data_IF_666058955736
#
_entry.id   IF_666058955736
#
_cell.length_a   1.000
_cell.length_b   1.000
_cell.length_c   1.000
_cell.angle_alpha   90.00
_cell.angle_beta   90.00
_cell.angle_gamma   90.00
#
_symmetry.space_group_name_H-M   'P 1'
#
loop_
_entity.id
_entity.type
_entity.pdbx_description
1 polymer ?
#
# COMPACT_ATOMS: atom_id res chain seq x y z
N UNK A 1 19.40 -19.15 -15.86
CA UNK A 1 19.54 -17.79 -16.23
C UNK A 1 17.77 -17.02 -15.41
N UNK A 2 18.59 -16.32 -14.22
CA UNK A 2 17.63 -15.75 -13.44
C UNK A 2 17.09 -14.61 -14.40
N UNK A 3 15.94 -14.30 -14.57
CA UNK A 3 15.77 -13.13 -15.00
C UNK A 3 15.94 -12.24 -14.33
N UNK A 4 16.95 -11.14 -13.85
CA UNK A 4 16.57 -10.11 -13.49
C UNK A 4 15.28 -9.15 -13.81
N UNK A 5 14.45 -8.46 -12.88
CA UNK A 5 13.16 -8.16 -12.99
C UNK A 5 13.42 -6.54 -13.47
N UNK A 6 12.87 -6.46 -14.66
CA UNK A 6 13.29 -5.18 -15.41
C UNK A 6 12.89 -3.56 -14.30
N UNK A 7 13.36 -2.99 -14.90
CA UNK A 7 13.78 -1.95 -14.25
C UNK A 7 12.21 -1.22 -13.85
N UNK A 8 11.35 -0.63 -12.84
CA UNK A 8 10.11 -0.68 -12.58
C UNK A 8 9.01 -1.77 -12.17
N UNK A 9 9.09 -3.17 -12.45
CA UNK A 9 8.17 -4.31 -12.57
C UNK A 9 8.26 -4.15 -10.64
N UNK A 10 9.25 -3.98 -10.49
CA UNK A 10 9.58 -4.43 -8.56
C UNK A 10 8.36 -2.85 -7.90
N UNK A 11 8.36 -1.95 -8.78
CA UNK A 11 7.44 -1.33 -8.27
C UNK A 11 5.82 -1.37 -8.74
N UNK A 12 5.36 -2.33 -9.13
CA UNK A 12 4.29 -3.29 -9.81
C UNK A 12 3.49 -4.23 -8.68
N UNK A 13 4.02 -4.24 -7.89
CA UNK A 13 3.32 -5.04 -6.76
C UNK A 13 1.35 -4.81 -7.28
N UNK A 14 1.03 -6.21 -7.75
CA UNK A 14 -0.20 -6.19 -7.75
C UNK A 14 -0.99 -5.93 -6.21
N UNK A 15 -0.61 -4.89 -5.77
CA UNK A 15 -2.04 -4.98 -4.41
C UNK A 15 -3.24 -5.34 -4.35
N UNK A 16 -3.82 -5.62 -4.15
CA UNK A 16 -4.70 -7.18 -3.39
C UNK A 16 -5.64 -6.12 -2.00
N UNK A 17 -7.08 -6.36 -2.45
CA UNK A 17 -7.82 -6.45 -0.91
C UNK A 17 -7.60 -7.60 0.17
N UNK A 18 -7.30 -6.82 1.20
CA UNK A 18 -6.59 -8.21 2.53
C UNK A 18 -5.44 -7.94 2.35
N UNK A 19 -4.33 -7.46 1.42
CA UNK A 19 -3.05 -7.39 1.43
C UNK A 19 -2.62 -6.20 2.79
N UNK A 20 -1.16 -6.74 3.61
CA UNK A 20 -0.69 -6.21 4.79
C UNK A 20 0.23 -5.30 4.31
N UNK A 21 0.02 -3.75 4.03
CA UNK A 21 1.22 -2.80 3.54
C UNK A 21 1.41 -1.87 4.75
N UNK A 22 2.55 -1.33 3.84
CA UNK A 22 3.82 -0.13 4.88
C UNK A 22 3.18 1.25 4.55
N UNK A 23 3.36 1.95 4.86
CA UNK A 23 3.61 3.79 4.53
C UNK A 23 4.20 4.10 6.04
N UNK A 24 5.24 4.94 5.51
CA UNK A 24 5.98 6.21 6.19
C UNK A 24 5.24 7.16 6.41
N UNK A 25 5.40 8.03 7.46
CA UNK A 25 5.19 9.37 8.32
C UNK A 25 6.06 9.84 8.53
N UNK A 26 6.93 11.28 7.98
CA UNK A 26 7.79 11.96 8.66
C UNK A 26 6.85 12.83 9.84
N UNK A 27 7.91 11.96 11.10
CA UNK A 27 7.38 12.96 12.13
C UNK A 27 8.97 13.99 12.73
N UNK A 28 8.42 15.48 13.03
CA UNK A 28 9.04 15.97 13.01
C UNK A 28 9.97 16.19 14.19
N UNK A 29 9.44 15.91 15.39
CA UNK A 29 9.66 15.81 16.49
C UNK A 29 11.24 14.73 16.87
N UNK A 30 11.55 13.55 16.12
CA UNK A 30 12.32 12.66 15.99
C UNK A 30 13.31 13.08 14.60
N UNK A 31 12.78 13.71 14.25
CA UNK A 31 13.79 13.88 12.32
C UNK A 31 13.77 12.67 12.24
N UNK A 32 12.75 11.74 12.00
CA UNK A 32 12.63 10.76 11.00
C UNK A 32 11.64 10.32 10.55
N UNK A 33 11.59 9.29 10.11
CA UNK A 33 10.50 8.59 9.06
C UNK A 33 9.52 7.45 10.21
N UNK A 34 8.35 7.32 10.49
CA UNK A 34 7.80 6.11 11.18
C UNK A 34 7.13 5.59 10.39
N UNK A 35 7.36 4.02 10.48
CA UNK A 35 6.75 2.93 9.70
C UNK A 35 5.37 2.82 10.20
N UNK A 36 4.53 2.71 9.74
CA UNK A 36 2.70 2.31 9.72
C UNK A 36 2.64 1.38 8.95
N UNK A 37 1.72 0.58 9.20
CA UNK A 37 0.96 -0.86 9.14
C UNK A 37 -0.25 -0.98 8.76
N UNK A 38 -1.10 -1.77 7.79
CA UNK A 38 -2.31 -1.84 7.85
C UNK A 38 -2.68 -2.75 6.80
N UNK A 39 -4.16 -3.24 6.52
CA UNK A 39 -4.97 -4.10 5.64
C UNK A 39 -5.67 -3.06 4.90
N UNK A 40 -5.28 -3.53 3.25
CA UNK A 40 -6.53 -3.18 1.98
C UNK A 40 -7.69 -3.53 2.44
N UNK A 41 -8.40 -2.83 2.44
CA UNK A 41 -10.18 -2.66 2.99
C UNK A 41 -10.68 -2.41 0.96
N UNK A 42 -9.85 -1.70 0.35
CA UNK A 42 -10.55 -1.48 -0.73
C UNK A 42 -9.16 -0.70 -2.06
N UNK A 43 -9.82 -0.83 -2.94
CA UNK A 43 -9.05 -0.54 -3.79
C UNK A 43 -10.04 -0.22 -5.24
N UNK A 44 -10.02 1.47 -5.66
CA UNK A 44 -10.66 2.25 -6.73
C UNK A 44 -9.66 3.05 -7.43
N UNK A 45 -9.79 3.20 -8.88
CA UNK A 45 -9.08 4.14 -9.68
C UNK A 45 -10.49 5.39 -10.19
N UNK A 46 -9.62 6.64 -9.80
CA UNK A 46 -10.60 7.81 -9.50
C UNK A 46 -9.75 8.58 -10.72
N UNK A 47 -10.25 9.78 -11.56
CA UNK A 47 -9.97 10.52 -12.31
C UNK A 47 -9.48 12.02 -10.77
N UNK A 48 -8.24 12.28 -10.55
CA UNK A 48 -7.77 13.33 -10.26
C UNK A 48 -7.09 14.29 -11.57
N UNK A 49 -8.05 15.48 -11.98
CA UNK A 49 -7.33 16.14 -12.33
C UNK A 49 -8.27 15.88 -13.90
N UNK A 50 -7.33 15.22 -15.00
CA UNK A 50 -7.02 14.89 -16.23
C UNK A 50 -6.30 13.43 -15.94
N UNK A 51 -5.85 12.95 -15.04
CA UNK A 51 -4.81 11.52 -14.51
C UNK A 51 -6.12 10.49 -14.14
N UNK A 52 -5.84 9.63 -14.43
CA UNK A 52 -6.36 8.54 -13.81
C UNK A 52 -5.75 7.78 -12.57
N UNK A 53 -5.80 7.74 -11.12
CA UNK A 53 -5.06 7.61 -10.35
C UNK A 53 -5.83 6.34 -9.32
N UNK A 54 -4.99 5.17 -9.30
CA UNK A 54 -5.45 4.46 -8.11
C UNK A 54 -4.84 4.49 -6.87
N UNK A 55 -6.32 4.63 -5.73
CA UNK A 55 -6.28 4.76 -4.40
C UNK A 55 -6.52 3.78 -3.57
N UNK A 56 -6.13 3.23 -2.43
CA UNK A 56 -6.01 2.25 -1.51
C UNK A 56 -6.85 2.89 -0.26
N UNK A 57 -7.74 2.11 -0.08
CA UNK A 57 -8.79 2.26 1.92
C UNK A 57 -7.59 1.34 2.41
N UNK A 58 -6.95 2.07 3.17
CA UNK A 58 -6.15 0.97 4.06
C UNK A 58 -7.03 1.49 5.72
N UNK A 59 -7.32 0.24 6.57
CA UNK A 59 -7.06 0.06 7.73
C UNK A 59 -6.08 0.17 8.98
N UNK A 60 -5.56 0.78 9.43
CA UNK A 60 -4.20 0.34 10.34
C UNK A 60 -4.20 -0.33 11.12
N UNK A 61 -3.68 -1.50 11.60
CA UNK A 61 -2.97 -2.10 12.09
C UNK A 61 -2.68 -1.40 13.67
N UNK A 62 -2.22 -0.57 14.21
CA UNK A 62 -2.02 0.35 15.35
C UNK A 62 -3.12 1.56 15.36
N UNK A 63 -3.31 1.73 16.39
CA UNK A 63 -4.15 3.04 17.23
C UNK A 63 -5.70 3.26 16.48
N UNK A 64 -6.08 4.02 15.92
CA UNK A 64 -7.33 4.12 15.91
C UNK A 64 -7.42 3.75 13.98
N UNK A 65 -8.61 2.68 14.11
CA UNK A 65 -9.32 1.56 13.38
C UNK A 65 -9.68 2.54 12.08
N UNK A 66 -9.50 3.98 12.27
CA UNK A 66 -10.03 4.34 11.14
C UNK A 66 -9.52 4.07 9.39
N UNK A 67 -10.39 4.22 8.62
CA UNK A 67 -10.02 4.29 7.37
C UNK A 67 -9.18 5.30 6.73
N UNK A 68 -8.06 4.98 5.66
CA UNK A 68 -7.47 5.92 5.57
C UNK A 68 -6.79 5.53 4.05
N UNK A 69 -6.91 6.99 3.21
CA UNK A 69 -6.79 6.84 1.71
C UNK A 69 -5.48 7.24 1.49
N UNK A 70 -4.78 6.48 0.64
CA UNK A 70 -3.03 6.08 -0.28
C UNK A 70 -3.54 6.38 -1.56
N UNK A 71 -2.59 6.80 -2.33
CA UNK A 71 -2.28 6.68 -3.66
C UNK A 71 -1.68 5.25 -3.62
N UNK A 72 -2.14 3.88 -4.28
CA UNK A 72 -2.09 2.85 -4.27
C UNK A 72 -0.66 2.37 -4.29
N UNK A 73 0.12 3.61 -5.31
CA UNK A 73 2.15 3.03 -5.42
C UNK A 73 2.57 4.00 -4.34
N UNK A 74 1.68 4.54 -3.45
CA UNK A 74 3.03 5.10 -2.20
C UNK A 74 2.81 4.01 -1.22
N UNK A 75 2.41 2.73 -1.33
CA UNK A 75 2.31 1.40 -0.38
C UNK A 75 3.02 0.60 -0.78
N UNK A 76 3.77 0.00 0.17
CA UNK A 76 4.46 -1.02 0.10
C UNK A 76 3.94 -2.52 0.64
N UNK A 77 3.97 -3.70 -0.50
CA UNK A 77 3.34 -5.06 0.32
C UNK A 77 4.32 -5.31 1.79
N UNK A 78 3.80 -6.07 2.22
CA UNK A 78 4.49 -6.74 3.91
C UNK A 78 3.54 -7.85 3.95
N UNK A 79 2.91 -8.03 3.25
CA UNK A 79 2.45 -10.01 3.42
C UNK A 79 1.13 -9.79 2.55
N UNK A 80 1.27 -10.84 1.60
CA UNK A 80 0.23 -11.13 1.01
C UNK A 80 -1.61 -11.64 1.52
N UNK A 81 -2.28 -11.34 1.35
CA UNK A 81 -4.04 -11.86 1.90
C UNK A 81 -3.49 -13.24 1.69
N UNK A 82 -3.70 -14.21 2.58
CA UNK A 82 -3.55 -15.75 2.51
C UNK A 82 -4.68 -15.89 1.29
N UNK A 83 -4.92 -16.68 0.44
CA UNK A 83 -6.05 -17.40 -0.28
C UNK A 83 -6.17 -18.89 0.63
N UNK A 84 -7.49 -18.73 1.00
CA UNK A 84 -7.89 -19.94 1.92
C UNK A 84 -8.79 -21.09 0.99
N UNK A 85 -7.87 -22.18 0.97
CA UNK A 85 -8.31 -23.21 -1.05
C UNK A 85 -7.10 -23.84 -1.19
N UNK A 86 -6.18 -24.39 -0.90
CA UNK A 86 -5.95 -25.48 -1.78
C UNK A 86 -5.86 -26.73 -1.48
#
# INVERSE_FOLDING_TARGET
MDDKPSFGELSAAELKIGDIVEWSKWLREINDWEAHYGIIMEIKNEIKGNRMVSISVVVPLAGSKTEMEFFTPSLKLISRAGTFGD
#
